data_IF_694749356913
#
_entry.id   IF_694749356913
#
_cell.length_a   1.000
_cell.length_b   1.000
_cell.length_c   1.000
_cell.angle_alpha   90.00
_cell.angle_beta   90.00
_cell.angle_gamma   90.00
#
_symmetry.space_group_name_H-M   'P 1'
#
loop_
_entity.id
_entity.type
_entity.pdbx_description
1 polymer ?
#
# COMPACT_ATOMS: atom_id res chain seq x y z
N UNK A 1 -35.13 -23.94 43.60
CA UNK A 1 -34.17 -25.48 43.36
C UNK A 1 -32.45 -24.68 42.86
N UNK A 2 -32.14 -25.20 43.45
CA UNK A 2 -30.32 -25.22 43.37
C UNK A 2 -29.49 -26.05 42.83
N UNK A 3 -28.95 -26.41 41.96
CA UNK A 3 -27.09 -26.88 41.82
C UNK A 3 -26.17 -26.28 41.35
N UNK A 4 -24.71 -26.58 42.30
CA UNK A 4 -23.84 -25.49 41.50
C UNK A 4 -22.55 -26.93 40.95
N UNK A 5 -21.50 -26.21 39.77
CA UNK A 5 -21.05 -26.95 39.76
C UNK A 5 -19.75 -26.05 39.79
N UNK A 6 -18.05 -25.83 39.63
CA UNK A 6 -18.01 -26.95 40.35
C UNK A 6 -16.09 -26.66 40.23
N UNK A 7 -15.18 -27.29 41.29
CA UNK A 7 -13.72 -26.31 41.65
C UNK A 7 -12.37 -26.90 40.64
N UNK A 8 -11.96 -26.00 40.45
CA UNK A 8 -10.46 -26.01 39.66
C UNK A 8 -9.57 -27.22 39.69
N UNK A 9 -8.41 -27.25 38.67
CA UNK A 9 -7.04 -27.86 38.90
C UNK A 9 -6.23 -26.85 38.14
N UNK A 10 -4.90 -26.77 37.97
CA UNK A 10 -3.57 -26.28 38.17
C UNK A 10 -3.66 -24.88 37.23
N UNK A 11 -3.06 -23.80 37.59
CA UNK A 11 -1.84 -23.66 39.11
C UNK A 11 -0.69 -22.44 38.10
N UNK A 12 -0.66 -21.65 38.85
CA UNK A 12 0.51 -20.37 38.89
C UNK A 12 1.87 -21.37 39.26
N UNK A 13 3.06 -21.38 38.87
CA UNK A 13 3.70 -19.30 38.65
C UNK A 13 4.99 -20.27 37.46
N UNK A 14 5.86 -19.05 37.65
CA UNK A 14 6.07 -17.50 37.21
C UNK A 14 7.00 -17.14 35.72
N UNK A 15 6.81 -16.39 35.13
CA UNK A 15 7.62 -16.24 34.21
C UNK A 15 7.69 -14.80 33.36
N UNK A 16 8.01 -13.32 34.75
CA UNK A 16 8.14 -12.41 34.45
C UNK A 16 9.15 -11.83 34.10
N UNK A 17 8.91 -11.04 32.62
CA UNK A 17 9.86 -9.98 32.06
C UNK A 17 8.64 -8.46 31.77
N UNK A 18 8.39 -8.03 32.57
CA UNK A 18 7.78 -6.71 32.89
C UNK A 18 8.66 -5.68 32.32
N UNK A 19 9.18 -5.53 31.43
CA UNK A 19 10.26 -4.12 31.37
C UNK A 19 9.54 -2.35 31.28
N UNK A 20 9.13 -2.27 32.06
CA UNK A 20 8.45 -0.72 32.18
C UNK A 20 8.98 0.37 30.81
N UNK A 21 8.27 0.61 29.94
CA UNK A 21 8.81 1.63 29.20
C UNK A 21 8.71 3.20 30.01
N UNK A 22 9.53 3.68 29.59
CA UNK A 22 9.81 5.16 30.68
C UNK A 22 8.75 5.89 30.04
N UNK A 23 7.54 6.32 30.92
CA UNK A 23 6.65 7.27 31.01
C UNK A 23 5.81 7.68 32.46
N UNK A 24 6.49 7.10 33.47
CA UNK A 24 5.43 7.42 34.42
C UNK A 24 6.35 7.61 35.61
N UNK A 25 6.97 8.98 35.94
CA UNK A 25 6.82 9.82 37.11
C UNK A 25 6.07 10.91 37.11
N UNK A 26 5.61 10.86 38.07
CA UNK A 26 5.52 11.88 38.77
C UNK A 26 5.19 11.47 40.35
N UNK A 27 5.51 12.09 41.46
CA UNK A 27 5.31 11.42 43.00
C UNK A 27 3.98 11.43 43.34
N UNK A 28 3.63 10.62 44.54
CA UNK A 28 2.82 11.21 45.32
C UNK A 28 3.25 11.21 46.86
N UNK A 29 2.90 12.64 46.98
CA UNK A 29 3.20 13.10 48.74
C UNK A 29 1.74 12.82 49.83
N UNK A 30 2.31 12.35 50.77
CA UNK A 30 1.66 11.38 51.96
C UNK A 30 0.33 12.69 52.22
N UNK A 31 -0.74 11.97 52.84
CA UNK A 31 -1.88 12.36 53.28
C UNK A 31 -1.82 12.86 54.80
N UNK A 32 -2.00 13.75 55.28
CA UNK A 32 -2.30 14.05 57.04
C UNK A 32 -3.25 14.74 57.33
N UNK A 33 -4.24 14.36 58.11
CA UNK A 33 -5.66 14.57 58.28
C UNK A 33 -5.46 15.86 58.85
N UNK A 34 -6.59 16.63 58.87
CA UNK A 34 -7.21 17.44 59.65
C UNK A 34 -8.21 17.93 59.19
N UNK A 35 -9.89 18.40 59.85
CA UNK A 35 -10.74 18.49 59.53
C UNK A 35 -11.09 20.30 58.66
N UNK A 36 -11.98 20.81 57.62
CA UNK A 36 -11.26 21.82 57.39
C UNK A 36 -12.69 23.04 57.68
N UNK A 37 -11.72 24.34 58.45
CA UNK A 37 -12.09 25.30 59.05
C UNK A 37 -12.82 26.27 58.29
N UNK A 38 -14.58 26.04 58.30
CA UNK A 38 -15.20 26.75 57.18
C UNK A 38 -14.57 28.33 57.27
N UNK A 39 -14.46 29.02 58.14
CA UNK A 39 -14.70 30.97 58.29
C UNK A 39 -13.95 31.02 57.38
N UNK A 40 -12.84 30.62 56.22
CA UNK A 40 -11.65 31.26 55.74
C UNK A 40 -11.99 31.27 54.20
N UNK A 41 -13.59 30.03 53.91
CA UNK A 41 -13.93 30.02 52.61
C UNK A 41 -14.68 31.06 51.95
N UNK A 42 -15.40 32.13 53.05
CA UNK A 42 -16.54 32.95 52.89
C UNK A 42 -15.63 34.54 52.53
N UNK A 43 -14.70 34.62 52.84
CA UNK A 43 -13.64 35.77 52.51
C UNK A 43 -12.73 35.68 50.75
N UNK A 44 -12.71 34.17 50.45
CA UNK A 44 -12.01 34.11 49.07
C UNK A 44 -13.05 33.97 48.34
N UNK A 45 -14.89 33.71 48.07
CA UNK A 45 -15.31 34.30 47.41
C UNK A 45 -15.63 35.72 46.69
N UNK A 46 -15.87 36.63 47.75
CA UNK A 46 -16.06 37.73 47.48
C UNK A 46 -14.61 38.55 46.87
N UNK A 47 -13.38 38.49 46.83
CA UNK A 47 -12.33 38.34 45.74
C UNK A 47 -12.29 38.16 44.41
N UNK A 48 -12.76 36.59 44.38
CA UNK A 48 -12.72 35.75 43.12
C UNK A 48 -13.75 36.31 42.12
N UNK A 49 -14.74 37.25 42.18
CA UNK A 49 -16.09 37.89 41.85
C UNK A 49 -15.41 38.88 40.78
N UNK A 50 -14.68 40.20 41.36
CA UNK A 50 -13.46 40.62 40.62
C UNK A 50 -12.31 40.30 39.78
N UNK A 51 -12.12 38.70 39.61
CA UNK A 51 -11.11 38.34 38.75
C UNK A 51 -11.78 37.60 37.51
N UNK A 52 -12.90 37.58 37.35
CA UNK A 52 -13.96 37.40 36.10
C UNK A 52 -14.27 38.19 34.88
N UNK A 53 -12.92 39.38 34.87
CA UNK A 53 -13.11 39.90 33.49
C UNK A 53 -11.82 39.40 32.53
N UNK A 54 -12.18 38.74 31.84
CA UNK A 54 -11.40 38.89 30.09
C UNK A 54 -10.24 38.21 30.64
N UNK A 55 -10.04 36.77 31.16
CA UNK A 55 -9.36 36.24 30.13
C UNK A 55 -9.74 35.35 28.66
N UNK A 56 -9.55 36.38 27.82
CA UNK A 56 -9.58 36.07 26.52
C UNK A 56 -8.83 34.66 25.88
N UNK A 57 -9.58 33.80 25.76
CA UNK A 57 -8.64 32.56 25.40
C UNK A 57 -7.50 32.74 24.44
N UNK A 58 -6.22 32.83 24.53
CA UNK A 58 -5.46 33.60 23.93
C UNK A 58 -5.05 32.06 23.24
N UNK A 59 -5.71 31.56 21.85
CA UNK A 59 -5.46 31.29 20.81
C UNK A 59 -3.95 30.80 20.16
N UNK A 60 -3.36 30.01 21.23
CA UNK A 60 -1.87 29.92 21.00
C UNK A 60 -1.25 29.58 19.88
N UNK A 61 -1.03 30.41 18.92
CA UNK A 61 -0.87 30.38 17.47
C UNK A 61 -0.16 28.77 17.41
N UNK A 62 -0.67 27.96 17.02
CA UNK A 62 0.32 26.80 16.97
C UNK A 62 0.90 26.76 15.77
N UNK A 63 2.02 26.11 16.38
CA UNK A 63 3.69 26.19 15.45
C UNK A 63 3.37 26.16 14.29
N UNK A 64 4.37 26.33 13.25
CA UNK A 64 3.94 26.27 11.86
C UNK A 64 4.32 24.98 11.27
N UNK A 65 5.50 24.19 11.78
CA UNK A 65 5.54 23.21 11.86
C UNK A 65 4.17 22.26 12.80
N UNK A 66 3.62 22.22 13.73
CA UNK A 66 2.71 21.24 13.88
C UNK A 66 1.18 21.71 12.53
N UNK A 67 0.71 23.18 12.45
CA UNK A 67 0.16 23.15 11.22
C UNK A 67 0.76 21.96 9.48
N UNK A 68 2.10 22.30 9.37
CA UNK A 68 2.23 21.50 8.22
C UNK A 68 2.41 19.70 8.67
N UNK A 69 2.52 19.65 9.76
CA UNK A 69 2.67 17.93 10.37
C UNK A 69 0.94 17.21 10.31
N UNK A 70 -0.23 18.47 10.82
CA UNK A 70 -1.25 17.81 10.67
C UNK A 70 -1.57 18.08 9.22
N UNK A 71 -1.24 19.26 7.94
CA UNK A 71 -1.57 19.29 7.19
C UNK A 71 -1.43 17.77 6.32
N UNK A 72 0.37 17.54 6.48
CA UNK A 72 1.10 15.98 5.76
C UNK A 72 0.16 14.75 6.05
N UNK A 73 -0.71 14.93 7.27
CA UNK A 73 -1.09 13.70 7.72
C UNK A 73 -2.97 13.72 7.18
N UNK A 74 -3.21 14.99 7.06
CA UNK A 74 -4.72 14.85 6.23
C UNK A 74 -4.62 14.54 5.16
N UNK A 75 -3.50 14.96 4.47
CA UNK A 75 -3.06 15.20 3.23
C UNK A 75 -2.08 14.63 2.90
N UNK A 76 -1.77 13.26 2.99
CA UNK A 76 -0.64 11.88 2.58
C UNK A 76 0.14 12.43 1.11
N UNK A 77 -0.44 12.89 0.30
CA UNK A 77 0.36 12.84 -1.23
C UNK A 77 1.06 14.75 -0.81
N UNK A 78 1.02 15.37 0.05
CA UNK A 78 1.51 16.66 0.35
C UNK A 78 2.99 16.57 0.30
N UNK A 79 3.59 15.71 1.23
CA UNK A 79 4.80 15.47 1.24
C UNK A 79 5.66 14.47 -0.04
N UNK A 80 4.99 13.49 -0.50
CA UNK A 80 5.49 13.54 -1.77
C UNK A 80 5.69 14.22 -2.87
N UNK A 81 4.30 15.09 -3.02
CA UNK A 81 4.51 16.48 -3.66
C UNK A 81 5.60 17.53 -3.52
N UNK A 82 5.90 17.81 -2.26
CA UNK A 82 6.70 19.11 -1.86
C UNK A 82 8.34 18.15 -2.34
N UNK A 83 8.55 17.17 -1.98
CA UNK A 83 10.16 16.66 -2.74
C UNK A 83 10.36 16.03 -3.85
N UNK A 84 9.53 15.96 -5.07
CA UNK A 84 8.86 16.11 -6.24
C UNK A 84 9.17 17.57 -6.74
N UNK A 85 8.48 18.05 -5.92
CA UNK A 85 8.41 19.97 -6.48
C UNK A 85 9.96 20.26 -6.40
N UNK A 86 10.63 20.25 -5.50
CA UNK A 86 12.30 20.51 -4.96
C UNK A 86 13.00 19.78 -6.49
N UNK A 87 12.86 18.81 -6.39
CA UNK A 87 13.98 18.19 -7.29
C UNK A 87 13.73 18.86 -8.44
N UNK A 88 12.06 18.80 -9.21
CA UNK A 88 12.10 19.57 -10.66
C UNK A 88 12.38 20.85 -10.18
N UNK A 89 12.04 22.14 -9.58
CA UNK A 89 12.92 23.50 -9.28
C UNK A 89 14.45 23.42 -9.28
N UNK A 90 15.12 22.64 -8.81
CA UNK A 90 16.12 22.41 -9.02
C UNK A 90 16.86 21.78 -9.75
N UNK A 91 16.24 21.28 -11.03
CA UNK A 91 16.54 21.11 -12.12
C UNK A 91 16.34 22.38 -13.25
N UNK A 92 14.87 22.67 -12.96
CA UNK A 92 14.84 23.82 -13.82
C UNK A 92 15.43 25.51 -13.80
N UNK A 93 16.31 25.40 -12.49
CA UNK A 93 17.05 26.68 -12.52
C UNK A 93 18.44 26.35 -13.31
N UNK A 94 18.70 25.21 -13.82
CA UNK A 94 19.86 24.76 -14.84
C UNK A 94 19.56 23.68 -15.22
N UNK A 95 18.49 23.71 -16.35
CA UNK A 95 17.73 22.28 -16.92
C UNK A 95 18.62 21.96 -18.46
N UNK A 96 20.35 21.73 -17.69
CA UNK A 96 21.16 21.30 -18.95
C UNK A 96 21.34 19.81 -18.15
N UNK A 97 22.15 18.94 -19.22
CA UNK A 97 22.91 17.45 -18.71
C UNK A 97 23.73 17.52 -17.54
N UNK A 98 24.18 18.55 -17.56
CA UNK A 98 25.18 18.91 -16.37
C UNK A 98 24.60 18.97 -15.16
N UNK A 99 22.99 19.41 -14.65
CA UNK A 99 22.40 19.21 -13.74
C UNK A 99 22.69 17.84 -13.39
N UNK A 100 22.82 17.81 -11.51
CA UNK A 100 23.34 16.54 -10.71
C UNK A 100 21.46 15.78 -10.66
N UNK A 101 20.55 16.47 -11.00
CA UNK A 101 19.12 16.23 -11.38
C UNK A 101 18.54 15.50 -12.46
N UNK A 102 19.19 15.80 -13.50
CA UNK A 102 19.10 15.50 -14.93
C UNK A 102 19.01 13.83 -14.90
N UNK A 103 20.05 12.97 -14.48
CA UNK A 103 19.92 11.61 -14.42
C UNK A 103 18.53 11.00 -13.41
N UNK A 104 17.97 11.89 -12.44
CA UNK A 104 16.99 11.37 -12.40
C UNK A 104 15.33 11.51 -12.84
N UNK A 105 15.68 12.78 -13.71
CA UNK A 105 14.46 12.84 -14.32
C UNK A 105 14.15 12.14 -15.89
N UNK A 106 15.58 12.20 -16.60
CA UNK A 106 15.67 11.57 -18.19
C UNK A 106 16.61 10.59 -17.71
N UNK A 107 16.43 9.45 -18.55
CA UNK A 107 17.47 8.10 -18.72
C UNK A 107 18.99 8.51 -19.08
N UNK A 108 19.71 7.88 -18.05
CA UNK A 108 21.22 8.10 -18.39
C UNK A 108 21.79 7.17 -19.08
N UNK A 109 22.89 7.30 -19.62
CA UNK A 109 23.62 6.50 -20.48
C UNK A 109 23.04 6.28 -22.00
N UNK A 110 22.78 7.14 -22.57
CA UNK A 110 22.50 7.03 -24.42
C UNK A 110 24.18 6.13 -25.00
N UNK A 111 24.01 5.21 -25.96
CA UNK A 111 24.48 5.14 -26.67
C UNK A 111 24.46 5.02 -28.33
N UNK A 112 25.59 5.13 -28.97
CA UNK A 112 24.85 4.88 -30.45
C UNK A 112 24.01 4.45 -30.88
N UNK A 113 23.52 4.47 -32.31
CA UNK A 113 22.47 3.76 -32.86
C UNK A 113 23.09 2.38 -33.40
N UNK A 114 22.86 1.14 -33.08
CA UNK A 114 23.43 0.15 -33.62
C UNK A 114 23.27 -0.13 -35.13
N UNK A 115 22.64 0.47 -35.89
CA UNK A 115 22.33 0.46 -37.23
C UNK A 115 22.32 1.88 -37.72
N UNK A 116 22.83 2.37 -38.96
CA UNK A 116 22.54 4.10 -38.97
C UNK A 116 21.26 4.26 -39.45
N UNK A 117 20.71 5.06 -38.75
CA UNK A 117 19.19 5.51 -38.78
C UNK A 117 18.56 4.59 -37.58
N UNK A 118 18.98 3.74 -36.70
CA UNK A 118 18.56 3.40 -35.48
C UNK A 118 18.25 3.95 -34.43
N UNK A 119 17.51 3.48 -33.04
CA UNK A 119 17.25 4.23 -32.68
C UNK A 119 18.35 4.80 -31.35
N UNK A 120 18.53 5.29 -30.63
CA UNK A 120 19.65 5.86 -29.35
C UNK A 120 19.19 4.34 -28.45
N UNK A 121 20.32 3.88 -28.00
CA UNK A 121 20.91 2.76 -27.35
C UNK A 121 20.43 3.44 -25.95
N UNK A 122 20.39 2.25 -24.68
CA UNK A 122 20.74 3.24 -23.14
C UNK A 122 21.57 1.67 -22.97
N UNK A 123 22.45 2.23 -21.98
CA UNK A 123 23.21 1.12 -21.32
C UNK A 123 22.80 1.22 -19.84
N UNK A 124 23.37 0.98 -18.49
CA UNK A 124 22.81 1.16 -17.18
C UNK A 124 24.39 1.33 -16.70
N UNK A 125 24.16 1.64 -15.33
CA UNK A 125 25.11 2.24 -14.31
C UNK A 125 24.20 2.88 -13.14
N UNK A 126 24.89 3.04 -11.96
CA UNK A 126 24.82 3.96 -11.20
C UNK A 126 23.21 5.06 -10.83
N UNK A 127 23.66 5.92 -11.95
CA UNK A 127 22.29 7.05 -12.36
C UNK A 127 21.24 6.45 -12.43
N UNK A 128 20.99 5.12 -12.51
CA UNK A 128 19.69 4.79 -12.33
C UNK A 128 19.03 4.70 -11.40
N UNK A 129 20.22 4.59 -10.41
CA UNK A 129 19.17 4.36 -8.95
C UNK A 129 18.49 6.20 -8.38
N UNK A 130 19.04 6.80 -9.34
CA UNK A 130 18.77 8.38 -9.24
C UNK A 130 17.25 8.30 -10.26
N UNK A 131 17.58 7.72 -11.32
CA UNK A 131 15.86 7.46 -11.97
C UNK A 131 14.43 6.73 -10.92
N UNK A 132 15.52 5.85 -10.98
CA UNK A 132 14.54 4.85 -10.11
C UNK A 132 13.64 5.38 -8.59
N UNK A 133 14.68 6.07 -8.14
CA UNK A 133 14.14 6.90 -6.82
C UNK A 133 13.41 8.14 -6.85
N UNK A 134 13.70 9.06 -8.38
CA UNK A 134 12.55 10.27 -8.46
C UNK A 134 11.63 9.43 -8.66
N UNK A 135 11.02 8.34 -9.67
CA UNK A 135 9.96 8.12 -10.10
C UNK A 135 9.55 7.00 -8.81
N UNK A 136 9.95 6.89 -8.17
CA UNK A 136 9.10 6.22 -6.60
C UNK A 136 8.60 7.35 -5.77
N UNK A 137 9.24 8.73 -6.12
CA UNK A 137 8.64 9.65 -5.49
C UNK A 137 7.60 10.11 -6.68
N UNK A 138 7.98 10.20 -7.10
CA UNK A 138 6.20 10.61 -8.42
C UNK A 138 4.92 9.61 -7.95
N UNK A 139 5.52 8.42 -7.95
CA UNK A 139 4.42 6.97 -7.82
C UNK A 139 3.40 7.10 -6.69
N UNK A 140 4.56 7.65 -5.91
CA UNK A 140 4.26 7.68 -4.03
C UNK A 140 3.58 8.85 -4.35
N UNK A 141 3.50 9.89 -4.99
CA UNK A 141 2.58 11.53 -4.75
C UNK A 141 1.30 10.55 -5.78
N UNK A 142 1.94 10.17 -7.25
CA UNK A 142 0.37 9.62 -7.57
C UNK A 142 -0.58 9.06 -7.11
N UNK A 143 0.30 7.73 -6.49
CA UNK A 143 -0.54 6.80 -5.61
C UNK A 143 -1.62 7.91 -4.70
N UNK A 144 -1.10 8.73 -3.92
CA UNK A 144 -2.02 8.74 -2.46
C UNK A 144 -3.04 10.60 -3.30
N UNK A 145 -2.75 11.01 -4.33
CA UNK A 145 -3.54 12.18 -4.89
C UNK A 145 -4.77 11.41 -5.77
N UNK A 146 -4.68 10.26 -6.36
CA UNK A 146 -5.32 9.71 -7.08
C UNK A 146 -6.30 8.61 -6.44
N UNK A 147 -5.85 8.29 -4.80
CA UNK A 147 -6.38 7.58 -3.99
C UNK A 147 -7.37 8.91 -3.13
N UNK A 148 -6.48 9.93 -2.91
CA UNK A 148 -7.33 11.03 -1.71
C UNK A 148 -8.25 11.87 -2.90
N UNK A 149 -7.77 12.30 -3.68
CA UNK A 149 -8.37 13.13 -4.96
C UNK A 149 -9.46 12.47 -5.76
N UNK A 150 -9.07 11.07 -6.02
CA UNK A 150 -9.93 11.27 -7.45
C UNK A 150 -11.14 9.56 -6.93
N UNK A 151 -10.32 8.50 -6.05
CA UNK A 151 -10.82 7.27 -5.48
C UNK A 151 -11.65 7.64 -4.48
N UNK A 152 -11.51 8.15 -3.72
CA UNK A 152 -12.67 8.31 -2.37
C UNK A 152 -13.24 8.62 -2.62
N UNK A 153 -13.69 10.30 -3.53
CA UNK A 153 -14.79 10.70 -3.85
C UNK A 153 -15.87 9.49 -4.70
N UNK A 154 -15.06 9.15 -5.78
CA UNK A 154 -16.17 7.82 -6.63
C UNK A 154 -16.52 6.77 -5.22
N UNK A 155 -15.26 6.36 -4.05
CA UNK A 155 -16.39 5.48 -3.33
C UNK A 155 -17.12 6.05 -2.65
N UNK A 156 -17.42 7.06 -2.25
CA UNK A 156 -18.49 7.92 -1.89
C UNK A 156 -19.78 7.96 -2.68
N UNK A 157 -19.77 8.08 -4.01
CA UNK A 157 -20.48 7.89 -5.23
C UNK A 157 -21.32 6.53 -5.36
N UNK A 158 -20.27 5.61 -5.31
CA UNK A 158 -20.58 4.21 -5.24
C UNK A 158 -21.29 3.82 -3.70
N UNK A 159 -21.28 4.86 -3.05
CA UNK A 159 -22.21 4.43 -1.65
C UNK A 159 -21.43 3.19 -0.83
N UNK A 160 -20.07 3.17 -0.91
CA UNK A 160 -18.82 2.19 0.01
C UNK A 160 -19.00 3.29 1.29
N UNK A 161 -19.47 2.67 2.14
CA UNK A 161 -19.69 2.88 3.40
C UNK A 161 -18.40 2.24 4.48
N UNK A 162 -18.00 2.92 5.92
CA UNK A 162 -17.02 2.53 6.25
C UNK A 162 -15.48 2.72 6.11
N UNK A 163 -14.45 3.25 7.18
CA UNK A 163 -13.13 3.65 7.13
C UNK A 163 -12.31 2.14 6.48
N UNK A 164 -12.07 1.46 6.90
CA UNK A 164 -11.43 0.23 6.27
C UNK A 164 -11.85 -0.51 5.05
N UNK A 165 -13.23 -0.64 5.00
CA UNK A 165 -13.38 -0.93 3.64
C UNK A 165 -13.15 -0.21 2.26
N UNK A 166 -13.59 1.42 2.67
CA UNK A 166 -13.09 2.49 1.99
C UNK A 166 -11.86 2.60 1.26
N UNK A 167 -11.02 2.39 2.62
CA UNK A 167 -9.31 2.42 2.63
C UNK A 167 -8.90 1.21 1.51
N UNK A 168 -9.50 -0.25 1.55
CA UNK A 168 -9.28 -1.31 0.57
C UNK A 168 -9.83 -1.38 -0.84
N UNK A 169 -10.99 -0.37 -1.00
CA UNK A 169 -11.44 -0.42 -1.77
C UNK A 169 -10.49 0.44 -2.59
N UNK A 170 -10.17 1.76 -2.35
CA UNK A 170 -9.27 2.60 -2.95
C UNK A 170 -7.73 1.72 -3.37
N UNK A 171 -7.09 1.41 -2.35
CA UNK A 171 -5.81 0.52 -2.85
C UNK A 171 -5.82 -0.70 -3.78
N UNK A 172 -7.35 -1.00 -4.12
CA UNK A 172 -7.41 -2.13 -5.11
C UNK A 172 -8.15 -1.67 -6.49
N UNK A 173 -8.87 -0.49 -6.57
CA UNK A 173 -8.56 0.60 -7.68
C UNK A 173 -7.60 1.37 -8.12
N UNK A 174 -6.80 2.12 -7.49
CA UNK A 174 -5.28 2.28 -7.57
C UNK A 174 -4.48 1.18 -8.55
N UNK A 175 -4.27 0.19 -8.06
CA UNK A 175 -3.82 -0.78 -8.51
C UNK A 175 -4.58 -1.28 -9.79
N UNK A 176 -5.40 -1.47 -10.28
CA UNK A 176 -6.38 -1.97 -11.64
C UNK A 176 -6.20 -0.65 -12.44
N UNK A 177 -5.99 0.75 -12.07
CA UNK A 177 -5.49 1.53 -12.94
C UNK A 177 -4.38 1.89 -13.24
N UNK A 178 -3.31 1.55 -12.40
CA UNK A 178 -2.03 1.07 -12.88
C UNK A 178 -1.73 0.47 -13.19
N UNK A 179 -1.98 -0.66 -13.30
CA UNK A 179 -1.88 -2.18 -14.41
C UNK A 179 -2.80 -2.05 -15.55
N UNK A 180 -3.90 -1.31 -15.72
CA UNK A 180 -4.19 -0.66 -16.82
C UNK A 180 -3.77 -0.01 -17.97
N UNK A 181 -2.55 0.73 -17.39
CA UNK A 181 -1.66 1.15 -18.47
C UNK A 181 -0.44 0.56 -18.67
N UNK A 182 0.24 0.13 -17.76
CA UNK A 182 1.51 -0.48 -17.45
C UNK A 182 1.11 -1.64 -17.87
N UNK A 183 0.33 -2.39 -18.12
CA UNK A 183 0.23 -4.12 -18.79
C UNK A 183 0.50 -4.08 -20.31
N UNK A 184 -0.46 -3.37 -20.69
CA UNK A 184 -0.93 -2.83 -22.03
C UNK A 184 0.50 -2.22 -22.50
N UNK A 185 1.43 -1.29 -21.91
CA UNK A 185 2.55 -0.90 -21.97
C UNK A 185 3.68 -1.92 -22.09
N UNK A 186 3.68 -2.80 -21.24
CA UNK A 186 4.65 -4.08 -20.77
C UNK A 186 4.44 -4.65 -22.38
N UNK A 187 3.09 -5.09 -22.47
CA UNK A 187 3.18 -6.48 -23.54
C UNK A 187 3.78 -5.17 -25.31
N UNK A 188 3.53 -4.13 -25.30
CA UNK A 188 4.24 -3.23 -26.38
C UNK A 188 5.60 -3.06 -26.13
N UNK A 189 6.22 -2.76 -25.18
CA UNK A 189 7.48 -2.97 -25.18
C UNK A 189 8.33 -4.65 -25.76
N UNK A 190 7.58 -5.30 -25.13
CA UNK A 190 7.67 -6.79 -25.06
C UNK A 190 7.55 -7.19 -27.00
N UNK A 191 6.66 -6.56 -27.58
CA UNK A 191 6.73 -7.15 -28.97
C UNK A 191 7.80 -6.43 -30.20
N UNK A 192 8.78 -5.55 -28.90
CA UNK A 192 9.71 -4.66 -29.92
C UNK A 192 10.77 -5.33 -29.85
N UNK A 193 10.59 -6.40 -29.02
CA UNK A 193 12.05 -7.46 -28.93
C UNK A 193 11.78 -8.59 -29.01
N UNK A 194 12.81 -9.73 -29.74
CA UNK A 194 12.63 -11.52 -29.56
C UNK A 194 11.78 -11.83 -29.13
N UNK A 195 11.71 -11.72 -27.89
CA UNK A 195 11.05 -12.23 -26.72
C UNK A 195 9.45 -12.66 -26.76
N UNK A 196 8.80 -12.04 -28.29
CA UNK A 196 7.67 -11.61 -28.12
C UNK A 196 6.97 -12.88 -27.64
N UNK A 197 5.33 -13.00 -27.40
CA UNK A 197 4.97 -13.93 -27.18
C UNK A 197 5.49 -14.79 -26.24
N UNK A 198 6.32 -14.41 -25.12
CA UNK A 198 7.18 -15.14 -24.07
C UNK A 198 8.02 -16.49 -25.40
N UNK A 199 9.32 -16.05 -26.00
CA UNK A 199 9.71 -16.73 -26.67
C UNK A 199 11.06 -16.86 -25.80
N UNK A 200 11.27 -18.33 -25.25
CA UNK A 200 11.99 -18.40 -24.39
C UNK A 200 13.69 -18.77 -25.04
N UNK A 201 13.93 -18.79 -25.51
CA UNK A 201 15.27 -19.02 -26.65
C UNK A 201 15.94 -17.43 -26.77
N UNK A 202 15.22 -16.88 -26.88
CA UNK A 202 15.49 -15.21 -27.14
C UNK A 202 15.51 -14.77 -25.96
N UNK A 203 15.42 -14.80 -24.45
CA UNK A 203 15.90 -14.75 -23.47
C UNK A 203 17.27 -15.18 -23.13
N UNK A 204 17.91 -16.15 -23.95
CA UNK A 204 19.43 -16.12 -23.67
C UNK A 204 20.15 -16.02 -25.22
N UNK A 205 19.43 -16.45 -26.07
CA UNK A 205 19.93 -15.66 -27.62
C UNK A 205 20.42 -14.48 -27.66
N UNK A 206 22.21 -14.01 -28.32
CA UNK A 206 22.73 -12.85 -27.95
C UNK A 206 22.94 -12.04 -26.82
N UNK A 207 22.90 -13.16 -26.01
CA UNK A 207 23.13 -12.69 -24.36
C UNK A 207 25.02 -12.37 -24.05
N UNK A 208 25.22 -11.30 -23.43
CA UNK A 208 24.70 -10.42 -22.74
C UNK A 208 23.82 -9.45 -23.14
N UNK A 209 22.50 -8.58 -22.93
CA UNK A 209 21.86 -7.94 -23.95
C UNK A 209 21.70 -6.63 -22.68
N UNK A 210 23.11 -5.98 -23.22
CA UNK A 210 24.30 -4.90 -22.23
C UNK A 210 22.80 -3.68 -22.80
N UNK A 211 22.16 -3.45 -23.63
CA UNK A 211 21.80 -2.10 -24.37
C UNK A 211 20.35 -2.48 -24.73
N UNK A 212 19.58 -1.58 -24.51
CA UNK A 212 18.24 -1.37 -25.04
C UNK A 212 17.67 -0.11 -25.57
N UNK A 213 16.71 -0.38 -26.55
CA UNK A 213 15.98 1.25 -26.36
C UNK A 213 15.49 1.97 -25.43
N UNK A 214 14.88 3.24 -25.68
CA UNK A 214 14.77 4.12 -24.67
C UNK A 214 13.74 3.86 -23.72
N UNK A 215 12.52 3.28 -24.67
CA UNK A 215 11.34 2.61 -23.71
C UNK A 215 11.14 1.38 -23.23
N UNK A 216 12.37 0.78 -23.62
CA UNK A 216 12.50 -0.83 -22.61
C UNK A 216 12.91 -0.36 -21.21
N UNK A 217 13.92 0.70 -21.85
CA UNK A 217 14.80 0.55 -20.03
C UNK A 217 14.19 1.77 -19.55
N UNK A 218 13.05 2.50 -19.98
CA UNK A 218 12.07 3.19 -19.17
C UNK A 218 10.85 2.08 -19.20
N UNK A 219 10.55 1.49 -18.98
CA UNK A 219 9.84 0.46 -18.67
C UNK A 219 10.05 -0.21 -17.49
N UNK A 220 11.22 -0.60 -17.63
CA UNK A 220 12.13 -1.64 -17.01
C UNK A 220 12.20 -0.99 -15.60
N UNK A 221 12.78 0.30 -15.41
CA UNK A 221 13.24 1.17 -14.44
C UNK A 221 11.77 1.74 -13.78
N UNK A 222 11.09 2.13 -14.63
CA UNK A 222 9.44 2.56 -14.17
C UNK A 222 9.19 1.40 -13.34
N UNK A 223 8.93 0.08 -13.62
CA UNK A 223 8.45 -0.83 -12.89
C UNK A 223 9.39 -1.14 -11.41
N UNK A 224 10.51 -1.39 -11.52
CA UNK A 224 11.61 -1.06 -10.56
C UNK A 224 11.32 0.02 -9.43
N UNK A 225 10.70 1.31 -9.99
CA UNK A 225 10.34 2.21 -9.22
C UNK A 225 9.31 1.83 -8.37
N UNK A 226 8.08 1.76 -8.97
CA UNK A 226 7.06 1.03 -8.66
C UNK A 226 7.05 0.11 -7.86
N UNK A 227 7.67 -1.20 -7.85
CA UNK A 227 8.32 -2.00 -6.87
C UNK A 227 8.84 -1.66 -5.77
N UNK A 228 9.64 -0.50 -5.73
CA UNK A 228 10.63 -0.31 -5.14
C UNK A 228 9.36 0.79 -3.73
N UNK A 229 8.22 1.91 -4.55
CA UNK A 229 7.49 2.11 -4.08
C UNK A 229 6.48 1.31 -3.41
N UNK A 230 6.26 0.25 -3.51
CA UNK A 230 4.93 -0.91 -3.11
C UNK A 230 6.11 -1.57 -1.53
N UNK A 231 7.44 -1.79 -2.13
CA UNK A 231 8.21 -2.09 -0.81
C UNK A 231 8.24 -1.27 0.47
N UNK A 232 8.47 0.33 -0.01
CA UNK A 232 8.15 1.42 0.96
C UNK A 232 6.71 1.57 1.79
N UNK A 233 5.81 1.37 1.10
CA UNK A 233 4.19 0.93 1.89
C UNK A 233 4.42 0.16 2.77
N UNK A 234 4.67 -0.90 1.95
CA UNK A 234 4.62 -2.36 3.00
C UNK A 234 5.59 -1.90 4.46
N UNK A 235 7.43 -1.33 4.36
CA UNK A 235 7.77 -1.55 5.30
C UNK A 235 7.66 -0.43 6.32
N UNK A 236 7.25 0.38 5.70
CA UNK A 236 6.14 1.51 6.60
C UNK A 236 5.19 1.25 6.94
N UNK A 237 4.03 0.41 7.06
CA UNK A 237 2.96 0.04 7.25
C UNK A 237 1.81 0.79 7.04
N UNK A 238 2.19 1.44 5.47
CA UNK A 238 1.39 2.56 5.89
C UNK A 238 -0.36 1.94 5.37
N UNK A 239 -0.44 0.14 5.24
CA UNK A 239 -1.43 -0.61 5.10
C UNK A 239 -1.49 -1.35 6.24
N UNK A 240 -2.65 -1.42 6.68
CA UNK A 240 -2.97 -2.62 7.49
C UNK A 240 -2.39 -3.58 7.33
N UNK A 241 -2.06 -4.20 7.94
CA UNK A 241 -1.37 -5.87 7.83
C UNK A 241 -2.27 -7.17 7.22
N UNK A 242 -2.60 -7.91 6.62
CA UNK A 242 -3.05 -9.18 6.08
C UNK A 242 -2.83 -10.13 6.41
N UNK A 243 -3.43 -11.21 7.11
CA UNK A 243 -3.43 -12.35 7.30
C UNK A 243 -2.55 -12.90 6.74
N UNK A 244 -1.57 -12.82 5.55
CA UNK A 244 -0.56 -13.35 5.29
C UNK A 244 0.65 -12.38 4.81
N UNK A 245 0.58 -11.76 5.64
CA UNK A 245 1.12 -10.55 5.27
C UNK A 245 3.37 -11.00 5.44
N UNK A 246 2.83 -12.22 6.08
CA UNK A 246 4.83 -12.79 6.05
C UNK A 246 4.81 -13.07 4.73
N UNK A 247 4.27 -13.77 3.79
CA UNK A 247 4.16 -14.21 2.41
C UNK A 247 4.24 -12.93 1.65
N UNK A 248 3.53 -12.17 1.70
CA UNK A 248 3.58 -10.78 1.11
C UNK A 248 5.19 -10.53 1.10
N UNK A 249 5.49 -9.67 2.33
CA UNK A 249 6.97 -9.53 2.89
C UNK A 249 8.29 -10.62 2.13
N UNK A 250 7.93 -11.84 2.52
CA UNK A 250 8.67 -12.74 1.81
C UNK A 250 8.68 -12.56 0.15
N UNK A 251 7.89 -11.96 -0.23
CA UNK A 251 7.52 -12.22 -2.53
C UNK A 251 7.92 -10.69 -2.99
N UNK A 252 7.90 -10.00 -1.86
CA UNK A 252 9.03 -8.36 -2.16
C UNK A 252 10.58 -8.27 -1.92
N UNK A 253 10.52 -9.73 -1.09
CA UNK A 253 12.16 -9.79 -0.84
C UNK A 253 12.61 -10.54 -2.42
N UNK A 254 11.96 -11.24 -2.59
CA UNK A 254 11.78 -12.28 -4.10
C UNK A 254 12.05 -11.47 -4.70
N UNK A 255 11.12 -10.37 -5.08
CA UNK A 255 11.06 -9.29 -6.42
C UNK A 255 12.05 -8.58 -6.62
N UNK A 256 11.85 -7.80 -5.20
CA UNK A 256 12.98 -7.21 -5.47
C UNK A 256 15.01 -7.58 -6.07
N UNK A 257 14.68 -8.64 -4.97
CA UNK A 257 16.32 -9.28 -5.62
C UNK A 257 16.17 -9.86 -7.33
N UNK A 258 14.77 -10.55 -8.14
CA UNK A 258 14.86 -10.64 -9.28
C UNK A 258 15.33 -9.40 -9.94
N UNK A 259 14.12 -8.41 -9.63
CA UNK A 259 14.54 -7.18 -10.22
C UNK A 259 15.76 -6.58 -10.54
N UNK A 260 16.56 -6.66 -9.36
CA UNK A 260 18.18 -5.77 -9.01
C UNK A 260 18.47 -6.98 -9.52
N UNK A 261 18.97 -7.94 -9.44
CA UNK A 261 19.60 -9.01 -10.12
C UNK A 261 19.84 -8.59 -11.57
N UNK A 262 18.57 -9.24 -11.85
CA UNK A 262 18.41 -9.13 -13.67
C UNK A 262 18.84 -7.92 -14.26
N UNK A 263 18.45 -6.29 -14.05
CA UNK A 263 19.33 -5.70 -14.11
C UNK A 263 20.44 -5.49 -14.01
N UNK A 264 21.29 -5.59 -12.71
CA UNK A 264 22.92 -5.91 -12.60
C UNK A 264 23.15 -6.78 -13.53
N UNK A 265 22.93 -8.08 -14.15
CA UNK A 265 23.11 -8.95 -14.71
C UNK A 265 22.51 -8.99 -16.07
N UNK A 266 22.08 -8.31 -16.61
CA UNK A 266 21.57 -8.39 -18.17
C UNK A 266 20.00 -9.80 -18.04
N UNK A 267 19.72 -10.12 -17.50
CA UNK A 267 18.76 -10.59 -17.88
C UNK A 267 17.46 -10.18 -17.57
N UNK A 268 17.61 -8.75 -18.66
CA UNK A 268 16.56 -7.99 -18.48
C UNK A 268 15.17 -8.34 -19.07
N UNK A 269 15.61 -9.36 -20.01
CA UNK A 269 14.44 -9.95 -21.09
C UNK A 269 13.68 -11.07 -20.41
N UNK A 270 14.04 -11.93 -19.80
CA UNK A 270 13.41 -12.70 -18.36
C UNK A 270 12.77 -11.43 -17.70
N UNK A 271 13.49 -10.39 -17.09
CA UNK A 271 12.60 -9.90 -16.28
C UNK A 271 11.70 -9.26 -16.54
N UNK A 272 11.70 -8.54 -18.35
CA UNK A 272 10.46 -7.98 -18.50
C UNK A 272 9.06 -8.69 -19.08
N UNK A 273 9.65 -10.57 -19.18
CA UNK A 273 8.78 -11.82 -18.87
C UNK A 273 8.06 -11.86 -17.65
N UNK A 274 8.30 -11.77 -17.05
CA UNK A 274 8.02 -12.14 -15.64
C UNK A 274 7.21 -10.43 -15.16
N UNK A 275 7.83 -9.33 -15.56
CA UNK A 275 7.08 -8.24 -15.15
C UNK A 275 5.50 -8.39 -15.59
N UNK A 276 5.56 -8.81 -17.07
CA UNK A 276 3.87 -8.82 -17.51
C UNK A 276 3.17 -9.90 -17.44
N UNK A 277 3.41 -11.20 -17.18
CA UNK A 277 2.58 -11.96 -16.43
C UNK A 277 2.09 -11.66 -14.78
N UNK A 278 2.59 -10.94 -14.16
CA UNK A 278 2.64 -10.29 -13.00
C UNK A 278 1.90 -9.30 -12.72
N UNK A 279 1.53 -7.69 -14.00
CA UNK A 279 1.06 -6.81 -14.06
C UNK A 279 -0.23 -6.92 -14.36
N UNK A 280 -0.39 -8.25 -15.16
CA UNK A 280 -1.54 -8.16 -16.01
C UNK A 280 -2.20 -9.37 -15.14
N UNK A 281 -2.05 -10.22 -14.26
CA UNK A 281 -2.44 -10.86 -13.65
C UNK A 281 -2.97 -10.25 -12.32
N UNK A 282 -2.52 -9.41 -11.65
CA UNK A 282 -2.46 -8.13 -10.44
C UNK A 282 -3.44 -7.60 -11.20
N UNK A 283 -3.94 -7.25 -12.53
CA UNK A 283 -5.29 -6.54 -12.38
C UNK A 283 -6.47 -6.68 -12.75
N UNK A 284 -6.66 -8.11 -13.11
CA UNK A 284 -7.54 -9.14 -12.88
C UNK A 284 -7.70 -9.18 -11.69
N UNK A 285 -6.71 -9.22 -10.37
CA UNK A 285 -6.83 -9.67 -9.40
C UNK A 285 -7.76 -8.13 -8.89
N UNK A 286 -7.27 -7.22 -8.72
CA UNK A 286 -7.34 -5.52 -8.46
C UNK A 286 -8.80 -5.63 -8.42
N UNK A 287 -9.00 -5.86 -10.40
CA UNK A 287 -10.36 -5.32 -10.91
C UNK A 287 -11.70 -6.72 -10.09
N UNK A 288 -11.12 -7.38 -9.88
CA UNK A 288 -12.18 -8.52 -9.23
C UNK A 288 -12.47 -8.01 -7.61
N UNK A 289 -11.84 -8.07 -7.30
CA UNK A 289 -11.80 -7.37 -5.67
C UNK A 289 -12.40 -6.16 -5.87
N UNK A 290 -12.16 -5.00 -6.67
CA UNK A 290 -13.16 -3.73 -7.03
C UNK A 290 -14.49 -4.19 -6.95
N UNK A 291 -15.08 -5.39 -8.45
CA UNK A 291 -16.18 -5.68 -8.76
C UNK A 291 -16.89 -6.40 -7.23
N UNK A 292 -16.40 -6.83 -6.13
CA UNK A 292 -16.81 -7.51 -5.46
C UNK A 292 -16.95 -6.16 -3.92
N UNK A 293 -16.41 -4.95 -4.46
CA UNK A 293 -17.04 -4.18 -3.47
C UNK A 293 -18.16 -3.35 -3.99
N UNK A 294 -18.14 -3.24 -4.91
CA UNK A 294 -19.33 -3.02 -5.65
C UNK A 294 -20.75 -3.54 -5.69
N UNK A 295 -20.81 -4.69 -5.39
CA UNK A 295 -21.46 -5.94 -5.30
C UNK A 295 -21.98 -6.39 -6.38
N UNK A 296 -21.15 -6.02 -7.86
CA UNK A 296 -21.46 -5.84 -9.12
C UNK A 296 -22.26 -7.54 -9.24
N UNK A 297 -23.26 -7.70 -10.44
CA UNK A 297 -23.48 -9.07 -11.08
C UNK A 297 -22.56 -9.59 -11.72
N UNK A 298 -21.38 -8.92 -12.05
CA UNK A 298 -20.36 -9.75 -13.05
C UNK A 298 -19.41 -10.26 -11.98
N UNK A 299 -19.37 -10.11 -10.50
CA UNK A 299 -18.52 -9.97 -9.62
C UNK A 299 -17.63 -11.96 -10.09
N UNK A 300 -18.79 -12.69 -9.87
CA UNK A 300 -18.97 -13.90 -10.03
C UNK A 300 -17.84 -14.95 -11.57
N UNK A 301 -18.62 -13.97 -12.62
CA UNK A 301 -18.12 -14.59 -13.86
C UNK A 301 -16.64 -14.43 -13.94
N UNK A 302 -16.40 -12.77 -13.50
CA UNK A 302 -15.23 -11.68 -13.74
C UNK A 302 -14.54 -12.67 -13.00
N UNK A 303 -14.17 -13.25 -11.70
CA UNK A 303 -13.79 -13.95 -10.43
C UNK A 303 -13.06 -15.05 -11.31
N UNK A 304 -14.51 -15.66 -12.12
CA UNK A 304 -14.08 -17.16 -12.85
C UNK A 304 -12.54 -16.26 -13.77
N UNK A 305 -12.91 -16.12 -14.51
CA UNK A 305 -11.96 -15.38 -15.55
C UNK A 305 -10.60 -15.17 -14.97
N UNK A 306 -10.63 -14.29 -13.79
CA UNK A 306 -9.19 -14.13 -13.12
C UNK A 306 -8.60 -15.57 -12.67
N UNK A 307 -9.52 -15.99 -12.03
CA UNK A 307 -8.69 -17.68 -11.65
C UNK A 307 -7.93 -18.58 -12.93
N UNK A 308 -8.37 -18.45 -14.46
CA UNK A 308 -7.93 -18.69 -15.64
C UNK A 308 -6.75 -17.94 -15.89
N UNK A 309 -6.47 -16.52 -15.61
CA UNK A 309 -6.05 -15.50 -16.11
C UNK A 309 -4.52 -15.75 -14.91
N UNK A 310 -4.94 -16.53 -13.83
CA UNK A 310 -3.94 -16.23 -12.49
C UNK A 310 -3.10 -17.36 -12.74
N UNK A 311 -3.68 -18.51 -13.39
CA UNK A 311 -3.21 -20.00 -13.94
C UNK A 311 -2.40 -19.89 -15.42
N UNK A 312 -2.91 -19.21 -16.31
CA UNK A 312 -1.93 -19.09 -17.15
C UNK A 312 -0.57 -18.21 -17.11
N UNK A 313 -1.07 -17.04 -16.66
CA UNK A 313 0.17 -15.94 -16.41
C UNK A 313 1.31 -16.51 -15.22
N UNK A 314 0.57 -16.72 -14.20
CA UNK A 314 1.60 -17.03 -12.99
C UNK A 314 1.98 -18.23 -12.88
N UNK A 315 1.98 -19.61 -13.52
CA UNK A 315 2.04 -20.48 -13.46
C UNK A 315 2.06 -21.04 -14.58
N UNK A 316 1.34 -21.32 -15.64
CA UNK A 316 1.89 -21.95 -16.96
C UNK A 316 3.34 -21.10 -17.72
N UNK A 317 3.30 -20.06 -17.33
CA UNK A 317 4.23 -18.96 -17.98
C UNK A 317 5.69 -18.92 -17.75
N UNK A 318 5.09 -18.97 -16.14
CA UNK A 318 6.31 -19.43 -15.26
C UNK A 318 6.87 -20.67 -15.36
N UNK A 319 6.61 -21.48 -15.02
CA UNK A 319 7.15 -23.00 -15.11
C UNK A 319 7.86 -23.49 -16.64
N UNK A 320 7.14 -22.38 -18.17
CA UNK A 320 7.96 -22.08 -18.88
C UNK A 320 8.71 -21.73 -19.16
N UNK A 321 9.12 -20.32 -18.02
CA UNK A 321 10.52 -20.13 -18.39
C UNK A 321 11.64 -20.78 -17.22
N UNK A 322 10.71 -21.31 -15.74
CA UNK A 322 11.88 -22.26 -15.05
C UNK A 322 12.26 -23.53 -15.93
N UNK A 323 11.60 -23.88 -16.81
CA UNK A 323 12.05 -24.51 -18.03
C UNK A 323 13.21 -24.66 -18.94
N UNK A 324 12.81 -23.44 -19.50
CA UNK A 324 13.95 -22.90 -20.12
C UNK A 324 15.28 -22.59 -19.29
N UNK A 325 15.20 -22.32 -17.97
CA UNK A 325 16.48 -21.86 -17.50
C UNK A 325 17.04 -23.30 -16.95
N UNK A 326 16.49 -24.32 -17.30
CA UNK A 326 16.91 -25.86 -17.10
C UNK A 326 17.40 -26.39 -17.95
N UNK A 327 17.09 -26.18 -19.18
CA UNK A 327 17.30 -26.79 -20.75
C UNK A 327 17.73 -26.06 -21.65
N UNK A 328 17.64 -24.50 -21.75
CA UNK A 328 18.21 -23.72 -22.71
C UNK A 328 18.96 -22.57 -22.20
N UNK A 329 19.36 -22.66 -20.71
CA UNK A 329 20.18 -21.65 -20.30
C UNK A 329 22.05 -22.07 -20.46
N UNK A 330 22.11 -23.20 -20.56
CA UNK A 330 23.16 -23.84 -20.44
C UNK A 330 23.69 -24.09 -22.28
N UNK A 331 22.85 -24.13 -23.00
CA UNK A 331 22.97 -24.63 -24.24
C UNK A 331 22.72 -23.87 -25.49
N UNK A 332 21.92 -22.67 -24.84
CA UNK A 332 21.78 -21.62 -26.07
C UNK A 332 22.75 -19.98 -25.55
N UNK A 333 23.69 -20.26 -26.58
CA UNK A 333 24.78 -19.01 -27.06
C UNK A 333 26.13 -19.30 -25.49
N UNK A 334 27.20 -18.52 -25.63
CA UNK A 334 28.01 -19.14 -24.90
C UNK A 334 28.12 -19.26 -23.11
N UNK A 335 28.21 -20.29 -22.67
CA UNK A 335 27.89 -20.33 -21.00
C UNK A 335 29.26 -20.75 -20.41
N UNK A 336 30.16 -19.43 -19.71
CA UNK A 336 31.17 -19.24 -19.18
C UNK A 336 31.01 -17.72 -18.74
N UNK A 337 31.80 -17.63 -17.34
CA UNK A 337 32.20 -16.57 -16.92
C UNK A 337 33.12 -16.13 -17.06
N UNK A 338 32.76 -14.38 -17.64
CA UNK A 338 34.15 -13.76 -18.04
C UNK A 338 33.24 -12.34 -17.92
N UNK A 339 34.36 -11.34 -16.89
CA UNK A 339 33.85 -9.62 -16.40
C UNK A 339 34.45 -8.80 -17.33
N UNK A 340 35.05 -8.91 -18.01
CA UNK A 340 35.30 -7.74 -19.20
C UNK A 340 34.19 -7.57 -20.43
N UNK A 341 33.66 -9.06 -20.30
CA UNK A 341 32.48 -9.05 -21.61
C UNK A 341 31.25 -8.73 -20.84
N UNK A 342 31.45 -8.72 -19.63
CA UNK A 342 30.02 -8.76 -18.83
C UNK A 342 29.03 -10.00 -18.78
N UNK A 343 29.96 -11.33 -19.69
CA UNK A 343 29.07 -12.67 -19.88
C UNK A 343 29.11 -13.33 -18.59
N UNK A 344 27.82 -13.10 -17.89
CA UNK A 344 27.79 -13.44 -16.49
C UNK A 344 26.43 -15.25 -16.56
N UNK A 345 26.34 -16.02 -17.62
CA UNK A 345 25.67 -16.90 -18.26
C UNK A 345 26.61 -18.12 -17.91
N UNK A 346 26.62 -18.37 -16.78
CA UNK A 346 27.10 -19.63 -15.79
C UNK A 346 26.66 -20.41 -14.59
N UNK A 347 27.13 -21.31 -14.13
CA UNK A 347 26.67 -22.55 -13.12
C UNK A 347 25.79 -21.78 -11.84
N UNK A 348 26.66 -20.81 -11.45
CA UNK A 348 26.11 -19.74 -10.31
C UNK A 348 25.26 -19.46 -10.57
N UNK A 349 24.77 -18.30 -11.92
CA UNK A 349 24.09 -17.45 -12.40
C UNK A 349 22.29 -17.97 -12.59
N UNK A 350 22.97 -19.21 -13.06
CA UNK A 350 21.70 -20.30 -13.37
C UNK A 350 21.15 -21.14 -12.02
N UNK A 351 21.92 -21.55 -10.89
CA UNK A 351 21.39 -21.80 -9.92
C UNK A 351 20.68 -20.42 -9.13
N UNK A 352 21.29 -19.24 -9.12
CA UNK A 352 20.49 -18.59 -8.30
C UNK A 352 19.08 -17.89 -9.22
N UNK A 353 19.03 -17.66 -10.53
CA UNK A 353 18.23 -17.08 -11.43
C UNK A 353 16.98 -18.25 -11.23
N UNK A 354 17.30 -20.16 -10.92
CA UNK A 354 16.43 -20.93 -10.70
C UNK A 354 15.44 -20.93 -9.27
N UNK A 355 16.68 -20.76 -8.60
CA UNK A 355 16.26 -20.58 -6.95
C UNK A 355 15.47 -19.17 -7.30
N UNK A 356 15.43 -18.72 -7.45
CA UNK A 356 14.92 -17.02 -7.01
C UNK A 356 13.27 -17.05 -8.03
N UNK A 357 13.19 -17.33 -9.25
CA UNK A 357 11.93 -17.62 -10.00
C UNK A 357 10.85 -19.46 -9.14
N UNK A 358 12.19 -20.15 -9.03
CA UNK A 358 10.84 -21.37 -8.28
C UNK A 358 10.80 -20.67 -6.59
N UNK A 359 11.77 -19.94 -6.34
CA UNK A 359 10.82 -19.40 -5.03
C UNK A 359 9.56 -18.37 -5.37
N UNK A 360 9.58 -17.06 -6.23
CA UNK A 360 8.26 -17.01 -6.57
C UNK A 360 7.47 -17.58 -7.37
N UNK A 361 7.59 -18.70 -7.58
CA UNK A 361 6.63 -19.80 -8.17
C UNK A 361 6.08 -20.33 -7.44
N UNK A 362 6.25 -21.05 -5.85
CA UNK A 362 6.62 -21.41 -4.60
C UNK A 362 4.84 -20.13 -4.26
N UNK A 363 5.48 -19.14 -3.84
CA UNK A 363 4.62 -17.72 -3.63
C UNK A 363 3.65 -17.55 -4.04
N UNK A 364 3.75 -17.78 -5.83
CA UNK A 364 2.03 -18.17 -6.63
C UNK A 364 1.59 -18.90 -6.27
N UNK A 365 1.76 -20.26 -5.80
CA UNK A 365 1.11 -21.37 -5.74
C UNK A 365 0.36 -21.17 -4.65
N UNK A 366 1.20 -20.84 -3.18
CA UNK A 366 0.54 -20.67 -1.95
C UNK A 366 -0.82 -19.87 -2.18
N UNK A 367 -0.93 -18.61 -3.15
CA UNK A 367 -1.56 -17.71 -3.43
C UNK A 367 -2.85 -18.53 -4.37
N UNK A 368 -2.54 -19.27 -5.29
CA UNK A 368 -3.17 -19.93 -6.13
C UNK A 368 -4.38 -21.30 -5.40
N UNK A 369 -3.94 -21.53 -4.09
CA UNK A 369 -4.29 -22.49 -3.10
C UNK A 369 -5.12 -21.70 -2.49
N UNK A 370 -5.29 -20.56 -2.56
CA UNK A 370 -6.07 -19.76 -1.40
C UNK A 370 -7.05 -18.97 -2.47
N UNK A 371 -6.47 -18.93 -3.87
CA UNK A 371 -7.54 -18.57 -4.47
C UNK A 371 -8.42 -19.86 -4.86
N UNK A 372 -8.49 -20.86 -5.17
CA UNK A 372 -9.11 -22.27 -5.43
C UNK A 372 -10.07 -22.33 -4.07
N UNK A 373 -9.91 -22.22 -3.14
CA UNK A 373 -10.03 -22.33 -1.42
C UNK A 373 -11.19 -20.85 -1.69
N UNK A 374 -11.40 -20.08 -2.02
CA UNK A 374 -12.45 -18.90 -2.28
C UNK A 374 -13.08 -19.46 -3.42
N UNK A 375 -12.93 -19.78 -4.31
CA UNK A 375 -13.06 -20.22 -6.03
C UNK A 375 -14.46 -21.30 -4.93
N UNK A 376 -13.64 -22.60 -4.80
CA UNK A 376 -14.89 -23.47 -4.05
C UNK A 376 -15.69 -22.85 -3.15
N UNK A 377 -15.90 -22.20 -2.38
CA UNK A 377 -16.17 -21.90 -1.95
C UNK A 377 -17.83 -21.07 -2.33
N UNK A 378 -17.40 -20.45 -3.17
CA UNK A 378 -18.19 -19.88 -3.97
C UNK A 378 -19.08 -20.93 -4.45
N UNK A 379 -18.39 -21.82 -5.20
CA UNK A 379 -19.54 -22.67 -5.98
C UNK A 379 -20.38 -23.26 -4.89
N UNK A 380 -19.45 -23.89 -4.19
CA UNK A 380 -20.31 -25.23 -2.93
C UNK A 380 -20.99 -24.46 -1.92
N UNK A 381 -20.90 -22.87 -1.12
CA UNK A 381 -21.66 -22.49 -0.18
C UNK A 381 -22.92 -21.63 -0.84
N UNK A 382 -22.95 -21.23 -1.79
CA UNK A 382 -24.38 -20.67 -2.34
C UNK A 382 -25.57 -21.15 -2.52
N UNK A 383 -25.92 -22.33 -1.21
CA UNK A 383 -26.78 -22.32 -1.17
C UNK A 383 -26.83 -22.65 0.91
N UNK A 384 -25.67 -22.35 1.36
CA UNK A 384 -25.77 -21.83 2.58
C UNK A 384 -25.01 -20.45 3.03
N UNK A 385 -25.45 -20.17 3.30
CA UNK A 385 -24.52 -18.79 4.36
C UNK A 385 -23.16 -18.70 4.08
N UNK A 386 -22.98 -17.43 3.29
CA UNK A 386 -21.64 -16.45 3.17
C UNK A 386 -20.76 -16.19 4.64
N UNK A 387 -19.91 -17.10 4.76
CA UNK A 387 -18.96 -17.10 6.75
C UNK A 387 -17.61 -16.43 6.30
N UNK A 388 -17.46 -15.37 4.81
CA UNK A 388 -16.37 -14.68 4.43
C UNK A 388 -16.55 -13.56 4.23
N UNK A 389 -17.92 -12.78 4.66
CA UNK A 389 -18.11 -11.22 4.49
C UNK A 389 -18.02 -11.05 6.13
N UNK A 390 -18.16 -12.31 6.75
CA UNK A 390 -17.85 -12.09 8.21
C UNK A 390 -16.69 -12.00 9.04
N UNK A 391 -15.87 -12.05 8.21
CA UNK A 391 -14.19 -11.93 8.15
C UNK A 391 -13.58 -10.31 8.00
N UNK A 392 -14.38 -9.28 7.76
CA UNK A 392 -14.50 -8.00 7.55
C UNK A 392 -15.16 -7.08 8.65
N UNK A 393 -16.02 -7.95 9.48
CA UNK A 393 -17.65 -7.59 10.25
C UNK A 393 -17.03 -8.22 11.53
N UNK A 394 -16.22 -9.28 12.08
CA UNK A 394 -15.54 -9.51 12.89
C UNK A 394 -14.65 -8.38 13.49
N UNK A 395 -14.15 -7.93 12.58
CA UNK A 395 -12.82 -6.81 13.07
C UNK A 395 -13.43 -5.55 12.88
N UNK A 396 -14.49 -5.23 12.65
CA UNK A 396 -15.38 -4.37 12.72
C UNK A 396 -15.85 -4.16 14.16
N UNK A 397 -16.50 -5.28 14.33
CA UNK A 397 -17.28 -5.18 16.03
C UNK A 397 -15.83 -5.38 16.92
N UNK A 398 -14.59 -5.79 16.99
CA UNK A 398 -13.50 -5.22 17.41
C UNK A 398 -13.19 -4.25 17.61
N UNK A 399 -13.57 -3.14 16.29
CA UNK A 399 -13.10 -1.53 16.33
C UNK A 399 -14.23 -0.86 17.43
N UNK A 400 -15.51 -1.49 16.84
CA UNK A 400 -16.74 -1.13 17.76
C UNK A 400 -16.56 -1.63 19.19
N UNK A 401 -16.10 -2.44 20.20
CA UNK A 401 -15.58 -2.67 21.25
C UNK A 401 -14.52 -2.37 21.87
N UNK A 402 -13.62 -1.67 21.08
CA UNK A 402 -12.57 -1.14 21.78
C UNK A 402 -12.77 0.93 21.41
N UNK A 403 -13.71 1.01 20.95
CA UNK A 403 -14.09 2.61 20.78
C UNK A 403 -15.31 2.35 21.94
N UNK A 404 -15.96 1.65 22.17
CA UNK A 404 -16.84 1.55 23.60
C UNK A 404 -16.05 1.70 24.84
N UNK A 405 -14.87 0.59 24.69
CA UNK A 405 -14.10 0.15 25.90
C UNK A 405 -13.34 1.72 26.66
N UNK A 406 -13.09 2.34 25.70
CA UNK A 406 -12.15 3.88 25.53
C UNK A 406 -13.41 4.71 26.12
N UNK A 407 -14.44 4.57 25.80
CA UNK A 407 -15.61 5.24 26.28
C UNK A 407 -15.83 5.49 27.71
N UNK A 408 -16.11 4.06 28.09
CA UNK A 408 -16.21 3.86 29.51
C UNK A 408 -15.25 3.76 30.53
N UNK A 409 -13.61 4.41 30.43
CA UNK A 409 -12.86 4.48 30.91
C UNK A 409 -12.60 5.72 31.21
N UNK A 410 -13.66 6.77 31.23
CA UNK A 410 -13.70 7.99 32.16
C UNK A 410 -12.63 9.38 31.41
N UNK A 411 -12.00 9.53 30.15
CA UNK A 411 -11.53 10.95 29.89
C UNK A 411 -12.83 11.76 29.24
N UNK A 412 -13.01 12.69 29.47
CA UNK A 412 -13.93 13.64 28.81
C UNK A 412 -13.42 14.32 27.92
N UNK A 413 -14.23 14.41 26.69
CA UNK A 413 -13.97 15.60 25.67
C UNK A 413 -15.10 16.12 25.35
N UNK A 414 -15.52 17.24 24.76
CA UNK A 414 -16.73 17.71 25.12
C UNK A 414 -17.60 17.44 24.22
N UNK A 415 -19.15 17.25 24.35
CA UNK A 415 -19.92 16.38 23.67
C UNK A 415 -20.29 17.49 22.46
N UNK A 416 -20.14 17.08 21.74
CA UNK A 416 -21.00 17.70 19.98
C UNK A 416 -22.10 16.77 19.94
N UNK A 417 -23.14 16.79 20.43
CA UNK A 417 -24.73 16.56 20.04
C UNK A 417 -24.87 16.46 18.79
N UNK A 418 -25.20 15.34 18.27
CA UNK A 418 -25.31 14.56 16.72
C UNK A 418 -26.93 15.27 16.47
N UNK A 419 -26.89 16.47 15.71
CA UNK A 419 -28.47 17.17 15.54
C UNK A 419 -29.05 15.93 14.78
N UNK A 420 -29.84 15.67 15.57
CA UNK A 420 -31.28 14.18 15.07
C UNK A 420 -31.96 15.58 13.97
N UNK A 421 -32.14 15.22 12.85
CA UNK A 421 -32.98 15.87 12.02
C UNK A 421 -34.29 14.99 12.12
N UNK A 422 -35.06 15.92 12.66
CA UNK A 422 -36.59 16.34 12.75
C UNK A 422 -37.07 16.90 13.59
N UNK A 423 -37.27 17.78 14.30
CA UNK A 423 -38.34 18.54 14.68
C UNK A 423 -37.66 19.88 15.23
N UNK A 424 -38.36 21.15 14.35
CA UNK A 424 -38.13 22.45 14.76
C UNK A 424 -38.30 23.06 15.70
N UNK A 425 -37.07 23.89 16.57
CA UNK A 425 -37.36 24.26 18.08
C UNK A 425 -38.65 25.00 18.18
N UNK A 426 -39.52 24.68 18.84
CA UNK A 426 -40.97 25.15 19.28
C UNK A 426 -40.30 26.44 20.21
N UNK A 427 -40.62 27.85 19.84
CA UNK A 427 -40.70 29.08 20.60
C UNK A 427 -41.59 28.98 21.81
N UNK A 428 -41.58 29.39 23.05
CA UNK A 428 -42.88 29.28 24.46
C UNK A 428 -42.33 30.70 24.74
N UNK A 429 -43.60 31.41 25.40
CA UNK A 429 -43.63 32.76 25.43
C UNK A 429 -45.02 32.66 26.61
N UNK A 430 -44.12 32.93 28.24
CA UNK A 430 -44.71 32.73 28.82
C UNK A 430 -45.62 31.58 29.27
N UNK A 431 -45.04 30.52 28.53
CA UNK A 431 -45.20 28.78 29.16
C UNK A 431 -46.14 28.45 28.37
N UNK A 432 -46.64 28.92 26.67
CA UNK A 432 -47.25 28.41 26.03
C UNK A 432 -46.56 28.40 24.41
N UNK A 433 -46.72 27.89 23.87
CA UNK A 433 -46.17 27.64 22.33
C UNK A 433 -46.48 28.28 21.52
N UNK A 434 -45.64 29.28 20.53
CA UNK A 434 -46.08 30.76 19.76
C UNK A 434 -46.76 30.08 18.68
N UNK A 435 -47.98 30.21 18.10
CA UNK A 435 -48.39 29.98 17.41
C UNK A 435 -49.35 29.00 16.78
N UNK A 436 -50.19 29.16 17.82
CA UNK A 436 -51.12 28.12 18.18
C UNK A 436 -52.58 29.23 18.08
N UNK A 437 -52.78 29.84 17.29
CA UNK A 437 -54.73 30.44 17.04
C UNK A 437 -55.15 30.31 15.27
N UNK A 438 -55.40 29.55 15.41
CA UNK A 438 -57.18 29.63 14.49
C UNK A 438 -56.99 29.75 13.22
N UNK A 439 -57.50 28.83 12.11
CA UNK A 439 -58.32 28.83 11.30
C UNK A 439 -59.55 27.97 10.96
N UNK A 440 -60.49 28.39 11.39
CA UNK A 440 -61.81 27.65 11.52
C UNK A 440 -61.81 26.48 10.10
#
# INVERSE_FOLDING_TARGET
MGRPRKSSHLGDIPGDTTAPAMSTMNEVSPVEGEAPKWDKALQNQVTSEKALKSQTKRRKNRSPLRRFKDLCLKHTWVLPLLLMSVILLAYAVNPTPANPFHSAIFLSYPQPPKTPGGPVMYGKGPLDFAFVGFYTIVLSFTREFLMQCVIRPWAGYCGIRGRGKTARFMEQVYTAMYFAIFGPFGLYVMKQTDIWYFNTTAMFEGFPHREHVAIFKAYYLLQASYWAQQAIVLLLQLEKPRKDFKELVGHHIITLALIGLSYRFHFTYMGIAVYITHDISDFFLATSKTLNYLDSIITIPYFGTFVVMWIYLRHVLNLKILWAVLTEFRTVGPYELNWETQQYKCWISQIITFALLASLQAVNLFWLFLILRILKNYIFNSVKKDERSDDETEEELEYEAESRATLATGAEQPLLTARNTNNAPQVFVNGEPYGAKAHS
#
